data_IF_778783160114
#
_entry.id   IF_778783160114
#
_cell.length_a   1.000
_cell.length_b   1.000
_cell.length_c   1.000
_cell.angle_alpha   90.00
_cell.angle_beta   90.00
_cell.angle_gamma   90.00
#
_symmetry.space_group_name_H-M   'P 1'
#
loop_
_entity.id
_entity.type
_entity.pdbx_description
1 polymer ?
#
# COMPACT_ATOMS: atom_id res chain seq x y z
N UNK A 1 -2.83 32.63 -4.82
CA UNK A 1 -2.69 31.65 -3.30
C UNK A 1 -0.80 31.53 -3.59
N UNK A 2 -0.05 31.48 -2.70
CA UNK A 2 0.86 30.93 -2.50
C UNK A 2 1.14 29.64 -3.09
N UNK A 3 1.73 29.11 -3.95
CA UNK A 3 1.90 27.65 -4.85
C UNK A 3 2.76 26.81 -3.35
N UNK A 4 2.14 26.04 -2.51
CA UNK A 4 2.93 25.58 -1.47
C UNK A 4 4.33 24.62 -2.07
N UNK A 5 5.24 24.72 -1.08
CA UNK A 5 6.32 24.51 -1.99
C UNK A 5 5.98 22.69 -2.19
N UNK A 6 6.60 22.54 -3.31
CA UNK A 6 6.30 20.62 -3.46
C UNK A 6 7.54 19.88 -2.87
N UNK A 7 7.37 19.82 -1.72
CA UNK A 7 8.49 18.74 -0.86
C UNK A 7 8.53 17.67 -1.63
N UNK A 8 7.67 17.08 -2.15
CA UNK A 8 8.41 15.93 -2.77
C UNK A 8 9.02 15.64 -3.61
N UNK A 9 8.84 17.22 -4.76
CA UNK A 9 10.38 17.25 -5.75
C UNK A 9 11.15 17.81 -5.09
N UNK A 10 10.89 18.42 -4.00
CA UNK A 10 12.86 19.29 -3.59
C UNK A 10 13.31 18.02 -3.19
N UNK A 11 12.62 17.69 -2.18
CA UNK A 11 13.43 16.08 -0.98
C UNK A 11 13.58 14.83 -1.81
N UNK A 12 12.50 14.54 -2.61
CA UNK A 12 12.70 13.42 -3.20
C UNK A 12 13.32 13.05 -4.42
N UNK A 13 12.41 14.02 -5.72
CA UNK A 13 12.86 14.07 -7.05
C UNK A 13 13.97 14.48 -7.57
N UNK A 14 14.16 15.79 -7.03
CA UNK A 14 15.25 16.52 -7.25
C UNK A 14 16.76 15.96 -6.64
N UNK A 15 16.85 15.25 -6.05
CA UNK A 15 17.78 14.38 -5.45
C UNK A 15 17.83 13.83 -6.28
N UNK A 16 17.47 12.23 -6.77
CA UNK A 16 17.69 11.47 -7.55
C UNK A 16 17.81 11.72 -8.67
N UNK A 17 17.49 12.96 -8.99
CA UNK A 17 17.42 12.93 -10.44
C UNK A 17 19.12 14.36 -10.67
N UNK A 18 19.20 14.70 -8.98
CA UNK A 18 20.74 14.74 -9.29
C UNK A 18 22.24 13.74 -8.94
N UNK A 19 21.63 12.44 -9.40
CA UNK A 19 22.07 11.28 -9.21
C UNK A 19 22.42 10.38 -7.44
N UNK A 20 21.56 11.36 -6.97
CA UNK A 20 21.75 10.60 -5.11
C UNK A 20 20.51 9.36 -5.61
N UNK A 21 21.55 8.20 -5.22
CA UNK A 21 20.39 6.60 -5.40
C UNK A 21 20.67 6.11 -3.98
N UNK A 22 21.19 6.45 -3.27
CA UNK A 22 20.88 6.18 -1.35
C UNK A 22 20.74 6.78 -0.73
N UNK A 23 19.11 6.92 0.04
CA UNK A 23 18.96 7.51 1.55
C UNK A 23 18.63 6.79 2.50
N UNK A 24 18.91 7.39 3.48
CA UNK A 24 18.89 6.95 4.83
C UNK A 24 17.42 7.97 5.50
N UNK A 25 17.00 6.94 5.78
CA UNK A 25 15.44 7.88 6.65
C UNK A 25 15.10 7.14 7.61
N UNK A 26 15.05 8.36 8.90
CA UNK A 26 14.36 7.84 10.60
C UNK A 26 12.91 8.65 10.10
N UNK A 27 11.54 8.25 10.25
CA UNK A 27 10.58 8.75 10.35
C UNK A 27 10.06 8.16 11.61
N UNK A 28 8.83 8.57 12.18
CA UNK A 28 8.01 8.26 13.23
C UNK A 28 7.14 7.34 12.95
N UNK A 29 6.45 7.63 11.72
CA UNK A 29 5.35 6.67 10.90
C UNK A 29 6.02 6.55 9.75
N UNK A 30 5.72 5.18 8.74
CA UNK A 30 6.07 5.15 7.12
C UNK A 30 4.70 3.67 6.87
N UNK A 31 4.37 4.24 5.11
CA UNK A 31 3.27 3.35 5.14
C UNK A 31 3.85 2.47 3.39
N UNK A 32 3.54 1.56 3.28
CA UNK A 32 4.16 0.57 2.12
C UNK A 32 3.55 1.21 0.93
N UNK A 33 2.72 1.61 0.59
CA UNK A 33 2.41 2.53 -0.85
C UNK A 33 3.17 3.44 -1.37
N UNK A 34 3.68 4.27 -0.19
CA UNK A 34 4.43 4.90 -0.48
C UNK A 34 5.92 4.60 -0.84
N UNK A 35 6.56 3.98 0.06
CA UNK A 35 7.60 3.44 -0.36
C UNK A 35 7.89 2.53 -1.20
N UNK A 36 6.26 1.82 -1.59
CA UNK A 36 6.38 1.13 -3.08
C UNK A 36 6.51 2.16 -3.97
N UNK A 37 5.79 3.13 -4.30
CA UNK A 37 5.75 4.55 -5.17
C UNK A 37 7.32 4.92 -5.50
N UNK A 38 8.14 5.15 -4.47
CA UNK A 38 9.34 5.45 -4.63
C UNK A 38 10.76 4.40 -5.39
N UNK A 39 10.34 3.16 -4.57
CA UNK A 39 11.21 2.22 -5.18
C UNK A 39 11.03 1.46 -6.80
N UNK A 40 9.63 1.94 -7.10
CA UNK A 40 9.46 1.88 -8.84
C UNK A 40 9.44 2.64 -9.59
N UNK A 41 9.07 4.18 -8.82
CA UNK A 41 9.32 5.02 -9.79
C UNK A 41 10.56 5.77 -10.06
N UNK A 42 11.62 5.03 -8.97
CA UNK A 42 13.01 5.90 -8.92
C UNK A 42 13.50 4.15 -9.27
N UNK A 43 13.82 3.92 -10.47
CA UNK A 43 14.61 2.30 -10.29
C UNK A 43 16.31 2.31 -9.39
N UNK A 44 16.48 3.06 -9.23
CA UNK A 44 17.88 2.62 -9.17
C UNK A 44 17.95 3.15 -7.51
N UNK A 45 17.08 3.94 -6.49
CA UNK A 45 16.82 4.48 -5.42
C UNK A 45 16.87 3.04 -4.32
N UNK A 46 17.93 3.08 -3.18
CA UNK A 46 17.84 2.40 -2.50
C UNK A 46 17.51 3.04 -0.78
N UNK A 47 16.57 2.11 -0.28
CA UNK A 47 16.14 2.84 0.80
C UNK A 47 16.79 2.33 2.13
N UNK A 48 17.16 2.99 3.61
CA UNK A 48 17.14 2.45 4.81
C UNK A 48 16.68 3.43 5.62
N UNK A 49 15.21 2.60 6.20
CA UNK A 49 14.11 3.14 6.79
C UNK A 49 14.14 2.91 7.90
N UNK A 50 14.55 3.92 9.39
CA UNK A 50 14.14 3.39 10.51
C UNK A 50 12.76 4.18 11.14
N UNK A 51 11.97 2.93 11.47
CA UNK A 51 10.28 3.78 12.15
C UNK A 51 10.51 3.63 13.09
N UNK A 52 10.35 4.80 13.83
CA UNK A 52 10.94 5.49 14.68
C UNK A 52 9.75 5.27 16.57
N UNK A 53 8.38 5.25 15.89
CA UNK A 53 7.14 4.77 17.30
C UNK A 53 6.74 3.54 16.97
N UNK A 54 7.18 2.68 16.46
CA UNK A 54 6.64 1.13 16.56
C UNK A 54 6.79 0.66 17.75
N UNK A 55 7.70 1.01 18.93
CA UNK A 55 7.02 0.45 20.03
C UNK A 55 6.13 1.50 21.14
N UNK A 56 5.60 2.40 20.54
CA UNK A 56 4.09 3.11 20.96
C UNK A 56 3.33 2.56 20.02
N UNK A 57 2.90 3.13 18.96
CA UNK A 57 2.63 2.83 18.19
C UNK A 57 2.48 1.74 17.41
N UNK A 58 1.79 0.58 17.52
CA UNK A 58 2.35 -0.82 16.27
C UNK A 58 1.99 -0.80 14.54
N UNK A 59 3.11 -0.52 13.78
CA UNK A 59 2.53 -0.87 12.28
C UNK A 59 1.88 -1.89 12.39
N UNK A 60 1.36 -1.95 11.31
CA UNK A 60 0.04 -2.70 10.31
C UNK A 60 0.81 -4.07 9.91
N UNK A 61 0.46 -5.20 9.61
CA UNK A 61 1.02 -6.29 9.42
C UNK A 61 1.15 -6.14 8.39
N UNK A 62 -0.09 -5.52 7.31
CA UNK A 62 -0.01 -5.78 6.09
C UNK A 62 1.13 -4.87 5.35
N UNK A 63 1.68 -3.65 5.97
CA UNK A 63 2.71 -2.91 5.79
C UNK A 63 3.42 -3.69 6.00
N UNK A 64 4.35 -4.54 6.86
CA UNK A 64 5.53 -5.20 7.22
C UNK A 64 5.33 -6.16 6.00
N UNK A 65 4.72 -7.26 5.70
CA UNK A 65 4.31 -8.03 4.31
C UNK A 65 5.06 -7.48 3.73
N UNK A 66 4.56 -5.70 3.01
CA UNK A 66 4.64 -5.43 1.56
C UNK A 66 6.22 -4.81 1.38
N UNK A 67 6.81 -4.45 3.14
CA UNK A 67 8.12 -4.60 3.08
C UNK A 67 8.98 -5.49 2.86
N UNK A 68 8.61 -6.72 3.43
CA UNK A 68 9.44 -7.95 2.91
C UNK A 68 9.19 -8.15 1.17
N UNK A 69 7.89 -8.37 0.84
CA UNK A 69 8.05 -8.09 -0.46
C UNK A 69 8.49 -7.17 -1.39
N UNK A 70 8.72 -6.06 -1.12
CA UNK A 70 9.31 -4.91 -1.71
C UNK A 70 10.99 -5.14 -1.51
N UNK A 71 11.47 -5.66 -0.53
CA UNK A 71 12.91 -6.10 -0.40
C UNK A 71 13.27 -6.96 -0.89
N UNK A 72 12.57 -8.29 -1.17
CA UNK A 72 12.88 -9.45 -2.16
C UNK A 72 12.58 -9.47 -3.55
N UNK A 73 11.91 -8.36 -3.98
CA UNK A 73 11.63 -8.10 -5.46
C UNK A 73 12.61 -6.65 -5.96
N UNK A 74 13.38 -6.11 -4.78
CA UNK A 74 13.65 -4.70 -5.68
C UNK A 74 15.58 -5.18 -4.95
N UNK A 75 15.70 -5.84 -3.63
CA UNK A 75 16.87 -6.11 -3.27
C UNK A 75 17.15 -4.47 -2.64
N UNK A 76 16.66 -3.16 -2.83
CA UNK A 76 17.06 -1.78 -2.75
C UNK A 76 16.17 -1.51 -1.17
N UNK A 77 15.47 -2.50 -0.20
CA UNK A 77 14.92 -1.82 0.52
C UNK A 77 15.64 -2.78 1.74
N UNK A 78 15.63 -1.73 3.30
CA UNK A 78 16.35 -2.03 4.61
C UNK A 78 15.08 -1.10 5.37
N UNK A 79 14.47 -1.93 6.64
CA UNK A 79 13.62 -1.21 7.03
C UNK A 79 14.01 -2.17 8.63
N UNK A 80 13.79 -0.43 9.57
CA UNK A 80 14.50 -1.33 11.02
C UNK A 80 12.98 -0.77 11.47
N UNK A 81 12.53 -1.69 13.01
CA UNK A 81 11.96 -0.41 13.87
C UNK A 81 12.45 -0.20 15.05
N UNK A 82 12.73 1.10 15.10
CA UNK A 82 12.76 1.62 16.64
C UNK A 82 12.03 0.66 17.85
N UNK A 83 12.53 0.14 19.04
CA UNK A 83 11.80 -0.66 19.77
C UNK A 83 12.82 -0.22 21.38
N UNK A 84 12.53 0.91 21.47
CA UNK A 84 12.60 1.36 22.38
C UNK A 84 12.51 2.94 23.46
N UNK A 85 12.81 3.08 24.23
CA UNK A 85 12.14 4.56 25.26
C UNK A 85 13.14 5.65 25.58
N UNK A 86 12.74 6.96 25.31
CA UNK A 86 11.15 7.22 24.81
C UNK A 86 11.53 6.98 23.25
N UNK A 87 10.26 7.23 22.65
CA UNK A 87 10.02 6.60 20.99
C UNK A 87 10.27 7.62 19.63
N UNK A 88 10.96 7.33 19.12
CA UNK A 88 11.53 8.37 17.75
C UNK A 88 10.10 8.78 16.90
N UNK A 89 10.40 9.54 17.24
CA UNK A 89 9.02 10.70 16.43
C UNK A 89 9.92 11.81 15.47
N UNK A 90 11.10 11.46 15.16
CA UNK A 90 11.51 12.33 14.32
C UNK A 90 11.55 12.02 12.55
N UNK A 91 11.68 13.24 11.59
CA UNK A 91 11.52 12.80 10.14
C UNK A 91 12.62 13.46 10.02
N UNK A 92 13.55 12.47 9.34
CA UNK A 92 14.96 13.11 9.00
C UNK A 92 15.26 12.32 7.38
N UNK A 93 15.87 12.78 6.66
CA UNK A 93 16.17 11.79 4.96
C UNK A 93 17.61 12.71 5.12
N UNK A 94 18.37 11.93 5.03
CA UNK A 94 19.89 11.39 4.27
C UNK A 94 20.06 10.91 2.96
N UNK A 95 20.84 11.70 2.04
CA UNK A 95 20.83 11.81 0.95
C UNK A 95 22.39 11.09 0.62
N UNK A 96 23.19 10.06 0.38
CA UNK A 96 24.63 9.82 0.37
C UNK A 96 24.65 10.58 -1.27
N UNK A 97 26.29 11.61 -1.81
CA UNK A 97 26.79 11.52 -2.63
C UNK A 97 27.28 10.54 -3.64
N UNK A 98 27.88 10.52 -4.75
CA UNK A 98 28.62 9.57 -5.73
C UNK A 98 29.76 9.05 -5.15
N UNK A 99 30.70 9.49 -3.96
CA UNK A 99 31.43 9.16 -3.34
C UNK A 99 31.22 7.89 -1.97
N UNK A 100 29.44 7.84 -1.96
CA UNK A 100 28.74 7.03 -0.62
C UNK A 100 28.79 7.93 0.62
N UNK A 101 29.40 9.27 0.57
CA UNK A 101 28.99 10.10 1.73
C UNK A 101 28.00 10.60 1.99
N UNK A 102 26.97 10.52 2.81
CA UNK A 102 25.89 11.67 3.59
C UNK A 102 26.67 12.84 3.62
N UNK A 103 26.14 14.17 2.42
CA UNK A 103 26.36 15.28 2.75
C UNK A 103 24.99 16.09 2.26
N UNK A 104 23.82 15.46 2.33
CA UNK A 104 22.73 16.55 2.50
C UNK A 104 21.67 15.76 3.25
N UNK A 105 21.20 16.62 4.31
CA UNK A 105 20.31 16.22 5.39
C UNK A 105 19.31 17.18 5.08
N UNK A 106 17.81 16.65 5.34
CA UNK A 106 16.47 17.36 5.45
C UNK A 106 16.10 16.57 6.58
N UNK A 107 14.83 17.79 7.19
CA UNK A 107 14.35 17.70 8.52
C UNK A 107 13.16 17.98 8.67
N UNK A 108 12.19 17.28 9.45
CA UNK A 108 11.32 18.87 9.12
C UNK A 108 9.71 17.58 10.57
N UNK A 109 8.52 18.07 9.55
CA UNK A 109 7.49 17.33 10.07
C UNK A 109 6.76 16.38 9.12
N UNK A 110 7.00 15.93 8.04
CA UNK A 110 6.96 14.77 7.48
C UNK A 110 7.56 13.62 7.58
N UNK A 111 5.97 12.43 7.70
CA UNK A 111 6.12 11.30 7.64
C UNK A 111 6.53 10.79 6.69
N UNK A 112 7.22 9.81 6.17
CA UNK A 112 7.24 8.80 4.92
C UNK A 112 5.93 8.36 4.16
N UNK A 113 4.95 8.97 4.24
CA UNK A 113 3.58 8.58 3.89
C UNK A 113 2.75 9.31 2.78
N UNK A 114 2.16 9.12 1.97
CA UNK A 114 1.68 10.29 0.65
C UNK A 114 0.95 11.34 1.76
N UNK A 115 0.34 11.05 2.75
CA UNK A 115 0.04 12.27 3.28
C UNK A 115 1.34 13.15 4.14
N UNK A 116 2.50 13.07 4.90
CA UNK A 116 3.54 14.07 4.52
C UNK A 116 4.19 14.01 3.19
N UNK A 117 4.19 13.62 2.44
CA UNK A 117 4.70 14.24 1.33
C UNK A 117 3.68 15.14 0.19
N UNK A 118 2.59 14.81 0.21
CA UNK A 118 1.72 15.59 -0.48
C UNK A 118 0.20 15.86 -0.23
N UNK A 119 -0.60 15.33 0.59
CA UNK A 119 -1.87 15.71 0.98
C UNK A 119 -1.54 16.55 2.47
N UNK A 120 -0.85 16.59 3.04
CA UNK A 120 -0.67 17.85 4.22
C UNK A 120 -0.12 19.23 3.86
N UNK A 121 -0.23 19.66 4.56
CA UNK A 121 0.56 20.82 4.68
C UNK A 121 2.01 20.51 5.96
N UNK A 122 3.24 20.29 5.61
CA UNK A 122 4.50 19.78 6.05
C UNK A 122 5.51 20.58 5.82
N UNK A 123 6.63 21.02 6.72
CA UNK A 123 7.39 21.56 7.06
C UNK A 123 8.67 20.55 6.14
N UNK A 124 9.76 21.04 5.63
CA UNK A 124 11.13 20.22 5.45
C UNK A 124 11.95 20.97 5.13
N UNK A 125 13.18 21.10 6.15
CA UNK A 125 14.49 22.51 5.87
C UNK A 125 15.38 21.31 5.86
N UNK A 126 16.33 21.84 4.78
CA UNK A 126 17.68 21.87 5.29
C UNK A 126 18.45 21.66 6.21
N UNK A 127 18.71 20.71 6.87
CA UNK A 127 19.92 20.62 7.82
C UNK A 127 21.17 20.42 8.12
N UNK A 128 21.87 20.94 8.96
CA UNK A 128 23.83 20.10 9.24
C UNK A 128 23.42 18.47 9.67
N UNK A 129 24.54 17.85 9.59
CA UNK A 129 24.53 16.46 9.69
C UNK A 129 24.75 16.63 11.43
N UNK A 130 26.52 17.01 11.67
CA UNK A 130 26.53 17.66 13.00
C UNK A 130 25.07 17.84 14.05
N UNK A 131 24.46 18.85 13.66
CA UNK A 131 22.79 19.12 14.32
C UNK A 131 21.92 18.07 14.67
N UNK A 132 22.06 16.40 13.76
CA UNK A 132 21.13 15.12 13.87
C UNK A 132 21.79 14.28 14.55
N UNK A 133 22.82 14.29 14.38
CA UNK A 133 23.65 13.19 14.89
C UNK A 133 23.20 12.24 16.05
N UNK A 134 22.95 13.60 17.37
CA UNK A 134 22.52 12.54 18.45
C UNK A 134 21.08 11.62 18.45
N UNK A 135 20.41 11.92 17.39
CA UNK A 135 18.93 11.63 17.00
C UNK A 135 19.44 9.86 16.07
N UNK A 136 20.60 9.61 15.84
CA UNK A 136 20.32 8.11 15.38
C UNK A 136 20.53 7.39 16.20
N UNK A 137 19.78 6.34 16.25
CA UNK A 137 19.53 5.75 17.42
C UNK A 137 20.43 4.42 17.33
N UNK A 138 21.17 3.84 18.67
CA UNK A 138 21.98 2.62 18.59
C UNK A 138 21.54 1.59 18.04
N UNK A 139 22.57 0.60 17.92
CA UNK A 139 21.61 -0.15 16.57
C UNK A 139 21.50 -1.67 17.73
N UNK A 140 21.46 -1.98 18.62
CA UNK A 140 20.63 -2.77 19.67
C UNK A 140 19.29 -2.35 20.27
N UNK A 141 19.06 -1.02 19.85
CA UNK A 141 17.47 -0.76 20.16
C UNK A 141 16.85 -0.93 18.56
N UNK A 142 17.19 -1.56 17.77
CA UNK A 142 16.92 -1.29 16.00
C UNK A 142 16.79 -3.07 16.21
N UNK A 143 15.26 -3.15 15.49
CA UNK A 143 14.89 -4.44 15.12
C UNK A 143 14.69 -4.66 13.60
N UNK A 144 15.23 -5.53 13.35
CA UNK A 144 15.50 -5.46 11.54
C UNK A 144 14.18 -6.18 11.41
N UNK A 145 13.93 -6.25 10.37
CA UNK A 145 12.06 -6.46 9.81
C UNK A 145 11.99 -7.68 9.09
N UNK A 146 13.55 -8.55 8.63
CA UNK A 146 14.10 -9.85 8.59
C UNK A 146 14.23 -10.72 9.25
N UNK A 147 14.12 -9.75 10.56
CA UNK A 147 14.92 -11.06 11.51
C UNK A 147 13.44 -11.91 12.12
N UNK A 148 14.08 -13.11 11.88
CA UNK A 148 13.38 -14.61 12.26
C UNK A 148 12.40 -14.30 13.28
N UNK A 149 12.30 -13.69 14.43
CA UNK A 149 11.75 -13.87 15.56
C UNK A 149 10.99 -11.77 15.57
N UNK A 150 11.05 -11.13 14.68
CA UNK A 150 10.60 -10.27 14.48
C UNK A 150 9.15 -9.94 15.01
N UNK A 151 8.62 -10.53 14.71
CA UNK A 151 7.24 -11.05 15.27
C UNK A 151 6.62 -10.99 16.44
N UNK A 152 7.41 -11.26 17.56
CA UNK A 152 7.91 -11.34 18.91
C UNK A 152 8.53 -10.23 19.68
N UNK A 153 9.28 -9.58 18.73
CA UNK A 153 9.83 -8.09 19.17
C UNK A 153 8.96 -7.20 18.81
N UNK A 154 8.41 -6.95 18.02
CA UNK A 154 7.32 -5.89 17.52
C UNK A 154 5.98 -6.52 17.44
N UNK A 155 5.23 -5.80 18.32
CA UNK A 155 3.54 -6.00 18.37
C UNK A 155 3.19 -5.45 17.01
N UNK A 156 2.77 -5.52 15.95
CA UNK A 156 1.98 -5.24 15.18
C UNK A 156 0.31 -5.31 14.91
N UNK A 157 -0.68 -4.65 14.75
CA UNK A 157 -2.25 -4.36 14.52
C UNK A 157 -1.86 -5.23 13.30
N UNK A 158 -3.51 -6.16 13.97
CA UNK A 158 -3.89 -7.19 13.14
C UNK A 158 -2.91 -8.40 12.90
N UNK A 159 -1.92 -8.62 13.37
CA UNK A 159 -1.29 -9.66 13.66
C UNK A 159 -1.65 -10.97 14.37
N UNK A 160 -2.70 -11.97 13.82
CA UNK A 160 -2.70 -13.35 14.19
C UNK A 160 -1.88 -14.49 14.66
N UNK A 161 -1.37 -14.35 16.14
CA UNK A 161 -0.30 -15.22 16.05
C UNK A 161 -0.41 -17.11 16.12
N UNK A 162 -1.84 -17.02 16.77
CA UNK A 162 -1.99 -18.56 16.32
C UNK A 162 -2.06 -19.13 15.51
N UNK A 163 -2.18 -18.87 14.53
CA UNK A 163 -2.27 -19.52 12.69
C UNK A 163 -1.06 -20.02 12.26
N UNK A 164 0.12 -20.09 12.95
CA UNK A 164 1.78 -20.01 11.86
C UNK A 164 2.13 -19.13 10.74
N UNK A 165 0.99 -18.32 10.49
CA UNK A 165 0.82 -17.64 9.24
C UNK A 165 1.04 -16.04 9.46
N UNK A 166 1.59 -15.22 8.74
CA UNK A 166 1.76 -14.14 8.52
C UNK A 166 0.25 -13.27 7.81
N UNK A 167 -1.58 -14.22 8.26
CA UNK A 167 -2.18 -13.82 7.61
C UNK A 167 -2.65 -12.51 8.87
N UNK A 168 -3.47 -11.61 8.10
CA UNK A 168 -4.29 -10.46 8.76
C UNK A 168 -5.36 -11.33 9.76
N UNK A 169 -5.57 -10.38 10.26
CA UNK A 169 -6.42 -10.87 11.54
C UNK A 169 -7.71 -10.30 11.29
N UNK A 170 -8.47 -10.53 10.26
CA UNK A 170 -9.74 -10.60 9.69
C UNK A 170 -10.82 -9.90 10.78
N UNK A 171 -11.29 -11.20 11.69
CA UNK A 171 -11.60 -10.95 12.94
C UNK A 171 -11.96 -9.77 13.09
N UNK A 172 -10.36 -9.20 13.99
CA UNK A 172 -10.33 -7.92 14.90
C UNK A 172 -10.58 -6.78 13.59
N UNK A 173 -10.67 -6.96 12.41
CA UNK A 173 -10.49 -5.87 11.29
C UNK A 173 -11.63 -5.51 10.87
N UNK A 174 -13.06 -6.69 11.21
CA UNK A 174 -14.33 -6.35 10.63
C UNK A 174 -15.02 -5.60 11.76
N UNK A 175 -14.27 -5.64 13.28
CA UNK A 175 -15.01 -4.70 13.84
C UNK A 175 -14.79 -3.49 13.90
N UNK A 176 -13.58 -3.18 13.24
CA UNK A 176 -13.33 -1.73 12.82
C UNK A 176 -14.38 -0.99 11.44
N UNK A 177 -14.30 -2.13 10.93
CA UNK A 177 -15.24 -1.95 9.38
C UNK A 177 -16.52 -1.52 9.62
N UNK A 178 -16.68 -1.22 10.62
CA UNK A 178 -18.23 -1.02 11.21
C UNK A 178 -19.05 0.36 11.47
N UNK A 179 -17.53 0.83 11.30
CA UNK A 179 -17.38 2.31 11.32
C UNK A 179 -16.70 2.82 10.31
N UNK A 180 -16.03 2.66 9.17
CA UNK A 180 -15.38 3.11 7.88
C UNK A 180 -16.57 3.30 7.46
N UNK A 181 -16.31 4.44 6.39
CA UNK A 181 -16.69 4.69 5.01
C UNK A 181 -16.97 3.27 3.95
N UNK A 182 -17.77 3.16 3.53
CA UNK A 182 -18.38 2.24 2.14
C UNK A 182 -18.46 2.73 1.21
N UNK A 183 -17.93 2.18 -0.36
CA UNK A 183 -18.67 1.86 -1.36
C UNK A 183 -19.05 0.24 -1.70
N UNK A 184 -20.40 0.49 -3.28
CA UNK A 184 -20.15 -1.14 -3.25
C UNK A 184 -19.80 -0.73 -4.61
N UNK A 185 -18.92 -1.80 -5.66
CA UNK A 185 -18.43 -1.84 -6.83
C UNK A 185 -19.02 -3.34 -7.30
N UNK A 186 -18.92 -3.35 -8.46
CA UNK A 186 -19.67 -4.30 -9.03
C UNK A 186 -18.87 -4.69 -10.71
N UNK A 187 -18.97 -6.14 -10.72
CA UNK A 187 -17.77 -6.77 -11.42
C UNK A 187 -18.82 -6.95 -12.66
N UNK A 188 -19.92 -6.82 -12.91
CA UNK A 188 -20.49 -6.73 -14.08
C UNK A 188 -20.97 -5.53 -14.74
N UNK A 189 -21.64 -5.69 -15.87
CA UNK A 189 -22.07 -4.14 -16.69
C UNK A 189 -23.67 -3.59 -15.79
N UNK A 190 -23.81 -2.61 -15.47
CA UNK A 190 -25.49 -2.41 -15.04
C UNK A 190 -26.26 -2.15 -16.32
N UNK A 191 -26.11 -2.55 -17.31
CA UNK A 191 -26.41 -2.89 -18.32
C UNK A 191 -27.44 -3.61 -18.65
N UNK A 192 -26.75 -5.03 -18.66
CA UNK A 192 -27.02 -6.50 -18.83
C UNK A 192 -26.73 -7.58 -17.58
N UNK A 193 -25.98 -7.00 -17.04
CA UNK A 193 -25.38 -8.01 -15.84
C UNK A 193 -24.53 -8.81 -15.86
N UNK A 194 -24.15 -8.47 -17.28
CA UNK A 194 -23.02 -9.45 -18.16
C UNK A 194 -21.55 -8.80 -17.44
N UNK A 195 -20.76 -9.95 -17.32
CA UNK A 195 -19.54 -9.82 -17.35
C UNK A 195 -18.74 -9.39 -18.42
N UNK A 196 -17.95 -7.86 -18.84
CA UNK A 196 -17.44 -7.28 -19.73
C UNK A 196 -16.50 -8.60 -20.71
N UNK A 197 -16.50 -8.54 -21.60
CA UNK A 197 -16.15 -9.44 -22.86
C UNK A 197 -14.81 -8.87 -22.92
N UNK A 198 -14.14 -8.16 -23.07
CA UNK A 198 -12.64 -7.54 -23.16
C UNK A 198 -12.40 -6.76 -21.78
N UNK A 199 -13.23 -6.41 -20.89
CA UNK A 199 -12.40 -5.31 -19.94
C UNK A 199 -12.74 -6.04 -18.77
N UNK A 200 -13.05 -5.20 -17.40
CA UNK A 200 -12.93 -5.49 -16.30
C UNK A 200 -12.24 -6.47 -16.11
N UNK A 201 -12.37 -8.20 -15.49
CA UNK A 201 -11.68 -9.04 -15.37
C UNK A 201 -11.48 -9.95 -16.30
N UNK A 202 -11.80 -9.02 -17.15
CA UNK A 202 -11.55 -10.01 -18.88
C UNK A 202 -10.70 -9.08 -19.54
N UNK A 203 -9.98 -7.95 -18.91
CA UNK A 203 -9.48 -7.07 -19.43
C UNK A 203 -8.09 -8.10 -20.56
N UNK A 204 -7.51 -8.60 -19.94
CA UNK A 204 -6.37 -9.99 -20.63
C UNK A 204 -7.21 -10.56 -22.10
N UNK A 205 -7.88 -10.61 -21.84
CA UNK A 205 -8.52 -11.18 -22.78
C UNK A 205 -8.33 -10.67 -24.70
N UNK A 206 -7.76 -9.32 -24.39
CA UNK A 206 -7.59 -8.86 -25.62
C UNK A 206 -6.31 -9.59 -26.30
N UNK A 207 -6.68 -9.20 -27.38
CA UNK A 207 -5.74 -9.59 -28.22
C UNK A 207 -4.39 -8.96 -27.95
N UNK A 208 -3.08 -9.93 -27.97
CA UNK A 208 -1.84 -9.80 -27.61
C UNK A 208 -1.65 -9.03 -25.63
N UNK A 209 -2.67 -9.50 -25.00
CA UNK A 209 -2.19 -8.79 -23.86
C UNK A 209 -1.88 -10.39 -23.05
N UNK A 210 -1.76 -10.16 -21.67
CA UNK A 210 -1.12 -11.59 -20.61
C UNK A 210 -2.46 -11.67 -20.42
N UNK A 211 -3.36 -12.96 -20.82
CA UNK A 211 -4.48 -13.26 -20.24
C UNK A 211 -4.79 -13.20 -19.31
N UNK A 212 -4.49 -13.38 -17.84
CA UNK A 212 -4.41 -12.79 -16.78
C UNK A 212 -5.07 -11.44 -16.13
N UNK A 213 -4.84 -10.46 -16.93
CA UNK A 213 -4.61 -8.97 -16.52
C UNK A 213 -6.38 -8.70 -16.38
N UNK A 214 -6.47 -7.94 -15.42
CA UNK A 214 -7.68 -7.66 -14.49
C UNK A 214 -7.52 -6.34 -14.09
N UNK A 215 -9.01 -5.60 -13.99
CA UNK A 215 -9.06 -4.43 -13.24
C UNK A 215 -10.63 -4.48 -12.09
N UNK A 216 -10.78 -3.75 -11.56
CA UNK A 216 -11.59 -3.79 -10.47
C UNK A 216 -12.54 -2.67 -11.16
N UNK A 217 -13.86 -2.61 -11.77
CA UNK A 217 -14.35 -1.29 -11.93
C UNK A 217 -14.81 -0.03 -11.05
N UNK A 218 -14.42 1.07 -11.08
CA UNK A 218 -15.32 2.01 -10.44
C UNK A 218 -16.13 2.78 -11.11
N UNK A 219 -17.77 2.62 -10.37
CA UNK A 219 -18.46 3.15 -11.48
C UNK A 219 -18.25 5.14 -11.23
N UNK A 220 -19.10 5.50 -12.24
CA UNK A 220 -19.30 6.49 -11.67
C UNK A 220 -20.20 7.38 -10.73
N UNK A 221 -20.90 6.45 -10.31
CA UNK A 221 -21.85 6.98 -9.61
C UNK A 221 -21.14 6.95 -8.09
N UNK A 222 -19.87 6.21 -7.73
CA UNK A 222 -19.49 6.10 -6.46
C UNK A 222 -18.19 7.39 -6.69
N UNK A 223 -17.89 7.89 -7.59
CA UNK A 223 -17.36 9.40 -8.11
C UNK A 223 -18.00 10.59 -7.62
N UNK A 224 -19.66 10.43 -8.12
CA UNK A 224 -20.27 11.33 -7.89
C UNK A 224 -20.77 11.71 -6.31
N UNK A 225 -21.09 10.65 -5.69
CA UNK A 225 -21.63 10.39 -3.96
C UNK A 225 -20.78 10.84 -3.31
N UNK A 226 -19.36 9.80 -3.65
CA UNK A 226 -18.02 9.85 -2.28
C UNK A 226 -16.77 10.28 -3.56
N UNK A 227 -16.54 11.42 -3.80
CA UNK A 227 -15.75 12.16 -4.55
C UNK A 227 -14.13 11.45 -4.02
N UNK A 228 -14.12 11.49 -2.48
CA UNK A 228 -13.01 11.53 -2.80
C UNK A 228 -12.39 10.44 -1.53
N UNK A 229 -13.30 9.26 -1.99
CA UNK A 229 -13.58 8.00 -0.99
C UNK A 229 -11.94 7.10 -1.68
N UNK A 230 -11.87 7.42 -3.08
CA UNK A 230 -10.39 6.65 -3.60
C UNK A 230 -9.65 8.14 -3.55
N UNK A 231 -8.29 7.50 -3.62
CA UNK A 231 -7.04 8.62 -4.03
C UNK A 231 -7.03 8.76 -5.38
N UNK A 232 -6.12 10.06 -5.54
CA UNK A 232 -6.45 10.21 -6.80
C UNK A 232 -5.24 9.73 -7.50
N UNK A 233 -5.21 10.00 -8.89
CA UNK A 233 -4.68 8.70 -9.90
C UNK A 233 -2.96 8.69 -10.27
N UNK A 234 -2.92 7.87 -9.66
CA UNK A 234 -1.03 7.72 -9.66
C UNK A 234 -0.88 7.57 -8.00
N UNK A 235 -1.65 7.46 -7.32
CA UNK A 235 -1.54 7.45 -5.69
C UNK A 235 -1.51 6.02 -4.87
N UNK A 236 -0.81 5.35 -4.84
CA UNK A 236 -0.70 3.78 -4.94
C UNK A 236 -1.95 3.59 -3.26
N UNK A 237 -2.38 2.62 -2.85
CA UNK A 237 -2.98 2.56 -1.72
C UNK A 237 -3.16 0.93 -1.18
N UNK A 238 -2.66 0.85 -0.42
CA UNK A 238 -2.80 -0.96 -0.52
C UNK A 238 -4.31 -1.59 0.11
N UNK A 239 -4.68 -2.87 -0.75
CA UNK A 239 -6.10 -3.45 -0.59
C UNK A 239 -5.84 -4.45 -0.13
N UNK A 240 -6.57 -5.14 1.06
CA UNK A 240 -6.65 -5.89 1.84
C UNK A 240 -8.22 -6.53 1.19
N UNK A 241 -8.02 -8.02 1.46
CA UNK A 241 -8.93 -8.82 0.79
C UNK A 241 -9.83 -9.39 1.87
N UNK A 242 -11.01 -10.08 2.41
CA UNK A 242 -11.47 -10.81 3.17
C UNK A 242 -10.77 -12.35 3.58
N UNK A 243 -9.87 -12.65 2.13
CA UNK A 243 -9.53 -13.98 2.46
C UNK A 243 -7.73 -13.87 2.78
N UNK A 244 -7.40 -12.24 3.46
CA UNK A 244 -6.23 -11.97 4.01
C UNK A 244 -4.99 -12.17 2.57
N UNK A 245 -5.14 -11.99 1.54
CA UNK A 245 -4.25 -11.58 0.65
C UNK A 245 -4.21 -9.78 0.76
N UNK A 246 -3.41 -9.58 -0.23
CA UNK A 246 -2.97 -7.89 -0.28
C UNK A 246 -2.17 -7.28 -1.38
N UNK A 247 -2.88 -6.05 -1.96
CA UNK A 247 -2.38 -5.48 -3.02
C UNK A 247 -2.04 -4.02 -2.94
N UNK A 248 -0.84 -3.82 -3.56
CA UNK A 248 -0.56 -2.44 -3.48
C UNK A 248 -1.36 -2.23 -5.24
N UNK A 249 -2.30 -1.16 -4.79
CA UNK A 249 -3.38 -0.87 -5.87
C UNK A 249 -3.21 0.81 -6.35
N UNK A 250 -4.36 1.12 -7.13
CA UNK A 250 -3.75 2.79 -7.33
C UNK A 250 -5.01 2.89 -8.55
N UNK A 251 -5.62 4.16 -8.43
CA UNK A 251 -6.48 4.55 -9.23
C UNK A 251 -6.05 4.86 -10.88
N UNK A 252 -6.92 4.09 -11.87
CA UNK A 252 -6.03 4.57 -13.28
C UNK A 252 -7.40 4.54 -14.28
N UNK A 253 -7.10 4.56 -15.22
CA UNK A 253 -7.76 5.03 -16.33
C UNK A 253 -8.35 6.00 -16.46
N UNK A 254 -8.66 6.59 -17.74
CA UNK A 254 -9.55 7.42 -18.28
C UNK A 254 -10.92 7.53 -17.16
N UNK A 255 -11.38 9.03 -16.84
CA UNK A 255 -12.23 9.02 -15.98
C UNK A 255 -12.41 8.17 -14.62
N UNK A 256 -11.22 8.04 -13.92
CA UNK A 256 -10.52 7.01 -12.67
C UNK A 256 -11.45 5.69 -12.69
N UNK A 257 -11.65 4.93 -13.54
CA UNK A 257 -13.07 4.04 -13.63
C UNK A 257 -12.26 2.78 -13.37
N UNK A 258 -11.40 2.51 -12.68
CA UNK A 258 -10.77 1.24 -13.13
C UNK A 258 -9.41 1.36 -11.42
N UNK A 259 -9.26 0.38 -10.43
CA UNK A 259 -8.56 0.15 -10.05
C UNK A 259 -7.55 -0.74 -10.14
N UNK A 260 -6.52 -1.04 -10.46
CA UNK A 260 -5.44 -1.76 -10.85
C UNK A 260 -3.96 -1.79 -10.29
N UNK A 261 -3.18 -2.92 -10.26
CA UNK A 261 -1.84 -3.54 -9.66
C UNK A 261 -0.90 -2.79 -10.78
N UNK A 262 0.65 -2.61 -10.73
CA UNK A 262 1.51 -2.26 -11.28
C UNK A 262 1.54 -3.65 -12.87
N UNK A 263 1.26 -4.70 -12.08
CA UNK A 263 0.93 -6.02 -12.77
C UNK A 263 -0.11 -6.43 -12.96
N UNK A 264 -1.36 -6.00 -13.45
CA UNK A 264 -2.47 -6.26 -13.29
C UNK A 264 -2.74 -7.81 -13.58
N UNK A 265 -1.91 -8.89 -13.97
CA UNK A 265 -2.24 -10.07 -13.73
C UNK A 265 -2.57 -10.24 -12.03
N UNK A 266 -1.55 -9.94 -11.82
CA UNK A 266 -2.06 -10.30 -10.02
C UNK A 266 -3.69 -10.29 -9.56
N UNK A 267 -4.28 -9.51 -9.69
CA UNK A 267 -5.81 -9.16 -9.67
C UNK A 267 -6.90 -9.88 -10.62
N UNK A 268 -6.28 -10.51 -11.33
CA UNK A 268 -6.83 -11.12 -12.23
C UNK A 268 -6.69 -12.78 -12.04
N UNK A 269 -5.90 -13.24 -11.12
CA UNK A 269 -5.16 -14.18 -11.33
C UNK A 269 -6.00 -14.41 -9.48
N UNK A 270 -6.23 -13.45 -8.74
CA UNK A 270 -6.63 -13.69 -7.30
C UNK A 270 -7.98 -14.03 -7.50
N UNK A 271 -8.83 -13.03 -8.77
CA UNK A 271 -10.23 -13.49 -8.88
C UNK A 271 -10.37 -14.87 -9.51
N UNK A 272 -9.39 -14.90 -10.45
CA UNK A 272 -9.79 -16.69 -11.34
C UNK A 272 -9.76 -17.60 -10.25
N UNK A 273 -8.69 -17.03 -9.24
CA UNK A 273 -8.44 -17.93 -8.12
C UNK A 273 -9.76 -18.52 -6.90
N UNK A 274 -10.23 -17.65 -6.16
CA UNK A 274 -11.23 -17.08 -6.10
C UNK A 274 -12.72 -17.54 -6.56
N UNK A 275 -12.88 -17.59 -7.44
CA UNK A 275 -13.86 -18.44 -8.55
C UNK A 275 -13.91 -19.54 -8.85
N UNK A 276 -12.95 -20.52 -8.92
CA UNK A 276 -12.23 -21.56 -9.30
C UNK A 276 -12.44 -22.24 -10.90
N UNK A 277 -11.77 -20.47 -11.58
CA UNK A 277 -11.14 -20.38 -12.98
C UNK A 277 -10.28 -21.02 -12.95
N UNK A 278 -9.85 -21.91 -14.28
CA UNK A 278 -8.25 -21.74 -14.58
C UNK A 278 -7.65 -20.48 -14.83
N UNK A 279 -6.21 -19.95 -14.14
CA UNK A 279 -5.93 -18.92 -14.96
C UNK A 279 -5.79 -19.09 -16.39
N UNK A 280 -6.01 -17.36 -16.86
CA UNK A 280 -6.06 -17.45 -18.46
C UNK A 280 -7.45 -17.33 -19.20
N UNK A 281 -8.23 -17.90 -18.32
CA UNK A 281 -9.50 -17.87 -19.01
C UNK A 281 -10.26 -17.29 -19.02
N UNK A 282 -11.85 -17.44 -19.52
CA UNK A 282 -12.29 -15.83 -19.51
C UNK A 282 -13.36 -16.07 -18.25
N UNK A 283 -13.86 -15.01 -17.78
CA UNK A 283 -14.89 -14.84 -16.50
C UNK A 283 -16.23 -14.57 -17.58
N UNK A 284 -17.12 -15.27 -16.86
CA UNK A 284 -18.45 -15.35 -17.18
C UNK A 284 -19.91 -14.94 -16.30
N UNK A 285 -20.78 -14.47 -16.50
CA UNK A 285 -21.57 -13.98 -15.62
C UNK A 285 -21.98 -15.38 -14.57
N UNK A 286 -22.19 -16.48 -15.39
CA UNK A 286 -21.94 -18.09 -14.80
C UNK A 286 -21.16 -18.27 -13.55
N UNK A 287 -19.94 -17.92 -13.83
CA UNK A 287 -18.80 -18.18 -12.36
C UNK A 287 -19.44 -17.15 -11.72
N UNK A 288 -19.69 -15.76 -11.30
CA UNK A 288 -20.39 -14.78 -10.31
C UNK A 288 -21.45 -15.72 -9.62
N UNK A 289 -22.72 -15.76 -10.51
CA UNK A 289 -23.50 -16.83 -10.02
C UNK A 289 -23.37 -17.78 -9.18
N UNK A 290 -22.62 -18.83 -9.52
CA UNK A 290 -21.67 -20.18 -8.78
C UNK A 290 -21.05 -19.77 -7.89
N UNK A 291 -20.27 -18.67 -7.93
CA UNK A 291 -19.39 -18.44 -6.73
C UNK A 291 -20.84 -17.50 -5.40
N UNK A 292 -21.84 -17.10 -5.93
CA UNK A 292 -22.66 -16.30 -4.98
C UNK A 292 -22.73 -14.98 -4.74
N UNK A 293 -22.07 -14.03 -5.87
CA UNK A 293 -21.82 -12.43 -5.66
C UNK A 293 -21.22 -12.05 -6.87
N UNK A 294 -21.67 -10.64 -7.49
CA UNK A 294 -20.69 -10.26 -8.37
C UNK A 294 -20.44 -8.63 -7.19
N UNK A 295 -20.70 -8.62 -6.05
CA UNK A 295 -20.90 -7.05 -5.74
C UNK A 295 -19.05 -7.77 -4.49
N UNK A 296 -18.31 -6.24 -4.89
CA UNK A 296 -17.30 -5.84 -3.95
C UNK A 296 -17.93 -4.92 -3.02
N UNK A 297 -17.76 -4.93 -1.54
CA UNK A 297 -17.79 -3.88 -0.67
C UNK A 297 -16.27 -3.04 -0.27
N UNK A 298 -16.51 -2.04 -0.50
CA UNK A 298 -14.98 -1.46 -0.40
C UNK A 298 -15.02 -0.36 0.59
N UNK A 299 -13.92 -0.65 1.67
CA UNK A 299 -14.18 -0.33 3.10
C UNK A 299 -12.88 0.94 3.07
N UNK A 300 -12.96 1.94 3.25
CA UNK A 300 -11.87 2.74 3.98
C UNK A 300 -11.45 2.81 5.25
N UNK A 301 -10.53 2.21 5.11
CA UNK A 301 -9.59 2.03 6.58
C UNK A 301 -8.72 3.23 6.87
N UNK A 302 -8.15 3.73 5.98
CA UNK A 302 -7.11 5.23 6.10
C UNK A 302 -7.08 5.49 4.49
N UNK A 303 -6.28 6.65 4.59
CA UNK A 303 -6.25 7.34 3.43
C UNK A 303 -5.26 6.42 2.40
N UNK A 304 -4.34 5.65 2.77
CA UNK A 304 -3.37 4.93 2.05
C UNK A 304 -4.16 3.07 2.29
N UNK A 305 -4.92 2.58 2.86
CA UNK A 305 -5.57 1.66 2.70
C UNK A 305 -6.78 0.78 2.86
N UNK A 306 -7.21 0.19 2.42
CA UNK A 306 -8.66 -0.16 2.11
C UNK A 306 -9.03 -1.66 1.94
N UNK A 307 -10.04 -2.16 2.19
CA UNK A 307 -10.38 -3.53 2.48
C UNK A 307 -11.34 -3.68 1.75
N UNK A 308 -11.28 -4.96 0.84
CA UNK A 308 -12.70 -5.41 -0.21
C UNK A 308 -13.20 -6.78 0.42
N UNK A 309 -14.03 -6.81 0.97
CA UNK A 309 -15.05 -7.60 1.01
C UNK A 309 -15.78 -8.53 -0.29
N UNK A 310 -14.90 -9.61 -0.54
CA UNK A 310 -15.58 -10.53 -2.03
C UNK A 310 -16.19 -11.64 -1.52
N UNK A 311 -17.03 -11.50 0.12
CA UNK A 311 -17.66 -12.99 0.62
C UNK A 311 -19.08 -13.08 -0.31
N UNK A 312 -19.39 -14.69 -0.83
CA UNK A 312 -20.30 -14.85 -0.98
C UNK A 312 -21.68 -14.73 -0.28
N UNK A 313 -22.89 -14.62 -1.03
CA UNK A 313 -24.25 -13.95 -0.54
C UNK A 313 -24.80 -15.02 0.46
N UNK A 314 -23.91 -16.62 0.38
CA UNK A 314 -24.67 -18.13 1.36
C UNK A 314 -23.45 -17.79 2.28
N UNK A 315 -22.35 -16.97 2.75
CA UNK A 315 -21.58 -17.39 3.58
C UNK A 315 -22.15 -16.62 4.84
N UNK A 316 -22.78 -15.12 4.26
CA UNK A 316 -23.44 -15.17 5.42
C UNK A 316 -24.61 -15.69 6.35
N UNK A 317 -25.06 -16.50 5.69
CA UNK A 317 -26.40 -17.66 6.47
C UNK A 317 -25.79 -18.17 7.59
N UNK A 318 -24.71 -18.68 7.09
CA UNK A 318 -23.91 -19.79 8.31
C UNK A 318 -23.23 -19.37 9.75
N UNK A 319 -23.60 -17.82 9.89
CA UNK A 319 -22.89 -17.12 11.24
C UNK A 319 -24.55 -16.79 11.90
N UNK A 320 -25.28 -17.04 11.81
CA UNK A 320 -26.66 -16.69 12.92
C UNK A 320 -27.13 -17.98 13.32
#
# INVERSE_FOLDING_TARGET
MAKQPDIYSQILQQQYEAGRTYATVITGFASAPFINHLLYKYENLNLDIIIGMASKYPPYIWDHKEYIRMAENTGRLRVRYYNSFPPLHANVILWRNSAGEYDLVFTGTANLTWNGFKNYREIMAKAELSSISHIFPDEDSLKDFRDHDIMSQIKMLYYRPESNSTVVDIGSLRNRLESCQRVELYLTQKKDGQVQEKSGLNWGQREGREPNQAYIPISSDVHKSMPDFFPDLSIEFMLITDDGEQFVCTVAQQNRKAIHTKDNSLLGKYFRKRLGIPLGEKVERKHLDQYGTDKLLIYKISDDAFYMDFTPNQAHKSKI
#
